data_IF_100001116048
#
_entry.id   IF_100001116048
#
_cell.length_a   1.000
_cell.length_b   1.000
_cell.length_c   1.000
_cell.angle_alpha   90.00
_cell.angle_beta   90.00
_cell.angle_gamma   90.00
#
_symmetry.space_group_name_H-M   'P 1'
#
loop_
_entity.id
_entity.type
_entity.pdbx_description
1 polymer ?
#
# COMPACT_ATOMS: atom_id res chain seq x y z
N UNK A 1 -0.27 -16.19 5.44
CA UNK A 1 0.78 -15.84 4.63
C UNK A 1 1.86 -15.31 4.82
N UNK A 2 2.92 -15.22 5.04
CA UNK A 2 3.94 -13.94 5.73
C UNK A 2 5.18 -14.19 4.75
N UNK A 3 5.43 -12.82 3.66
CA UNK A 3 6.22 -12.48 2.72
C UNK A 3 7.43 -11.73 3.48
N UNK A 4 6.98 -10.91 4.23
CA UNK A 4 8.28 -9.96 4.89
C UNK A 4 8.41 -10.36 6.28
N UNK A 5 9.40 -9.81 7.01
CA UNK A 5 10.32 -10.60 8.38
C UNK A 5 9.20 -9.74 9.20
N UNK A 6 9.68 -9.97 10.54
CA UNK A 6 9.54 -8.53 11.94
C UNK A 6 10.20 -7.96 11.98
N UNK A 7 11.46 -8.12 11.45
CA UNK A 7 12.76 -7.25 11.76
C UNK A 7 12.17 -5.91 10.60
N UNK A 8 11.83 -6.26 9.58
CA UNK A 8 11.42 -5.33 8.54
C UNK A 8 10.20 -4.74 8.95
N UNK A 9 9.48 -5.42 9.00
CA UNK A 9 8.06 -4.73 9.86
C UNK A 9 8.29 -3.92 10.49
N UNK A 10 8.93 -4.32 11.87
CA UNK A 10 10.01 -3.35 13.38
C UNK A 10 10.60 -1.95 12.45
N UNK A 11 11.49 -2.21 12.14
CA UNK A 11 12.80 -1.12 11.54
C UNK A 11 11.67 -0.69 10.22
N UNK A 12 11.12 -0.84 9.60
CA UNK A 12 10.22 -0.32 8.68
C UNK A 12 9.21 1.02 8.71
N UNK A 13 9.55 1.87 7.57
CA UNK A 13 8.36 3.06 7.84
C UNK A 13 6.94 2.44 7.13
N UNK A 14 5.94 2.01 8.25
CA UNK A 14 5.05 1.01 7.55
C UNK A 14 4.05 2.24 6.51
N UNK A 15 3.56 1.82 5.38
CA UNK A 15 2.57 2.44 4.83
C UNK A 15 1.24 0.90 4.33
N UNK A 16 0.24 1.23 4.22
CA UNK A 16 -1.04 0.52 3.27
C UNK A 16 -1.23 1.13 2.05
N UNK A 17 -1.85 0.38 1.33
CA UNK A 17 -2.95 0.87 -0.02
C UNK A 17 -4.11 1.41 0.65
N UNK A 18 -4.88 0.93 1.79
CA UNK A 18 -5.97 1.16 2.24
C UNK A 18 -6.63 0.73 3.89
N UNK A 19 -6.94 1.39 4.44
CA UNK A 19 -7.36 0.88 6.10
C UNK A 19 -7.71 -0.01 6.16
N UNK A 20 -8.52 -0.51 5.35
CA UNK A 20 -8.91 -2.19 5.70
C UNK A 20 -7.77 -3.44 5.59
N UNK A 21 -6.59 -2.90 4.92
CA UNK A 21 -5.33 -3.48 5.20
C UNK A 21 -5.03 -4.32 6.65
N UNK A 22 -4.96 -3.09 7.39
CA UNK A 22 -4.97 -3.62 9.14
C UNK A 22 -6.19 -4.68 9.62
N UNK A 23 -6.76 -5.21 9.06
CA UNK A 23 -7.97 -5.85 9.50
C UNK A 23 -7.84 -7.24 8.33
N UNK A 24 -7.22 -6.91 6.99
CA UNK A 24 -7.59 -8.31 6.41
C UNK A 24 -5.68 -9.04 5.73
N UNK A 25 -5.19 -7.60 5.61
CA UNK A 25 -3.54 -8.32 5.78
C UNK A 25 -3.32 -9.33 6.91
N UNK A 26 -3.25 -10.77 6.58
CA UNK A 26 -2.89 -10.95 7.29
C UNK A 26 -1.62 -11.38 8.06
N UNK A 27 -0.58 -10.79 7.28
CA UNK A 27 0.83 -10.17 7.82
C UNK A 27 0.82 -9.35 8.98
N UNK A 28 0.10 -8.05 8.31
CA UNK A 28 -0.31 -6.64 9.47
C UNK A 28 -0.93 -7.31 10.34
N UNK A 29 -2.12 -7.78 10.29
CA UNK A 29 -2.89 -8.44 11.17
C UNK A 29 -1.77 -9.44 12.49
N UNK A 30 -0.80 -10.16 11.86
CA UNK A 30 -0.33 -11.12 12.59
C UNK A 30 0.97 -10.32 13.10
N UNK A 31 1.34 -9.10 12.30
CA UNK A 31 2.14 -8.18 13.62
C UNK A 31 1.74 -7.58 14.37
N UNK A 32 0.71 -7.14 14.73
CA UNK A 32 -0.32 -6.63 15.52
C UNK A 32 -0.44 -7.57 16.78
N UNK A 33 -0.45 -8.87 16.38
CA UNK A 33 -1.08 -9.94 17.28
C UNK A 33 0.30 -10.27 18.30
N UNK A 34 1.43 -10.27 17.51
CA UNK A 34 2.61 -10.80 18.14
C UNK A 34 3.76 -9.82 18.68
N UNK A 35 2.68 -8.37 18.56
CA UNK A 35 3.63 -7.11 19.24
C UNK A 35 4.63 -6.59 18.51
N UNK A 36 4.21 -6.56 17.39
CA UNK A 36 5.90 -6.68 16.48
C UNK A 36 5.22 -4.86 16.02
N UNK A 37 4.50 -5.22 15.48
CA UNK A 37 3.93 -3.06 15.19
C UNK A 37 2.49 -3.09 15.71
N UNK A 38 2.09 -1.65 15.72
CA UNK A 38 0.84 -0.91 15.89
C UNK A 38 -0.18 -0.47 15.57
N UNK A 39 -1.33 -0.41 15.45
CA UNK A 39 -2.25 0.17 14.35
C UNK A 39 -1.32 1.91 14.26
N UNK A 40 -1.05 2.36 14.93
CA UNK A 40 -0.88 3.72 15.44
C UNK A 40 0.93 3.83 14.24
N UNK A 41 1.51 3.01 14.24
CA UNK A 41 3.01 2.79 13.94
C UNK A 41 2.46 2.56 12.12
N UNK A 42 1.21 2.59 11.78
CA UNK A 42 1.32 2.90 9.91
C UNK A 42 1.36 4.14 9.80
N UNK A 43 1.98 4.42 9.19
CA UNK A 43 2.42 5.84 8.71
C UNK A 43 1.97 6.73 7.58
N UNK A 44 0.95 5.61 7.21
CA UNK A 44 -0.35 6.57 6.29
C UNK A 44 -0.62 5.41 5.26
N UNK A 45 -1.44 5.92 4.50
CA UNK A 45 -2.09 5.30 3.27
C UNK A 45 -1.70 5.26 2.13
N UNK A 46 -1.69 4.89 0.86
CA UNK A 46 -1.16 5.16 -0.98
C UNK A 46 -1.77 6.66 -0.79
N UNK A 47 -3.10 6.78 -0.68
CA UNK A 47 -3.52 8.13 -0.72
C UNK A 47 -3.09 9.11 -0.46
N UNK A 48 -2.72 9.34 1.57
CA UNK A 48 -1.82 10.28 2.19
C UNK A 48 -1.07 10.87 1.09
N UNK A 49 -0.25 9.48 1.36
CA UNK A 49 1.09 9.40 0.36
C UNK A 49 0.95 10.65 -0.93
N UNK A 50 0.45 9.80 -1.93
CA UNK A 50 -0.03 10.65 -3.06
C UNK A 50 -0.50 12.01 -3.41
N UNK A 51 -1.25 12.56 -2.08
CA UNK A 51 -1.34 13.85 -2.04
C UNK A 51 -0.17 14.63 -0.93
N UNK A 52 0.41 14.26 -0.59
CA UNK A 52 1.34 14.67 0.36
C UNK A 52 0.92 15.10 1.64
N UNK A 53 -0.27 14.45 2.51
CA UNK A 53 -0.68 14.53 3.71
C UNK A 53 0.17 14.13 4.61
N UNK A 54 0.83 12.72 4.14
CA UNK A 54 1.92 12.14 4.90
C UNK A 54 3.23 12.55 4.14
N UNK A 55 4.17 12.71 5.10
CA UNK A 55 5.82 12.31 4.51
C UNK A 55 6.56 10.95 4.03
N UNK A 56 6.85 10.70 2.64
CA UNK A 56 7.26 9.38 2.50
C UNK A 56 8.50 9.12 3.22
N UNK A 57 9.39 8.68 2.76
CA UNK A 57 10.80 8.60 2.96
C UNK A 57 11.51 9.78 3.34
N UNK A 58 12.24 9.26 4.40
CA UNK A 58 12.90 10.58 5.27
C UNK A 58 14.21 10.76 5.43
N UNK A 59 14.89 9.53 4.94
CA UNK A 59 16.18 9.48 4.38
C UNK A 59 16.76 7.96 3.96
N UNK A 60 18.28 8.36 3.40
CA UNK A 60 18.62 7.27 2.45
C UNK A 60 18.75 5.97 3.44
N UNK A 61 18.81 5.90 4.00
CA UNK A 61 19.21 4.60 5.32
C UNK A 61 17.81 4.23 5.49
N UNK A 62 16.65 4.49 5.67
CA UNK A 62 15.23 4.20 5.76
C UNK A 62 14.67 2.95 5.15
N UNK A 63 14.87 1.98 5.75
CA UNK A 63 13.33 0.89 5.36
C UNK A 63 12.51 1.47 5.07
N UNK A 64 11.54 1.41 4.32
CA UNK A 64 10.24 1.53 4.09
C UNK A 64 9.67 0.16 3.50
N UNK A 65 7.96 0.34 4.17
CA UNK A 65 7.45 -0.88 3.48
C UNK A 65 6.40 -0.56 3.44
N UNK A 66 5.70 -0.67 2.18
CA UNK A 66 4.29 -1.00 1.59
C UNK A 66 3.63 -2.55 1.74
N UNK A 67 2.19 -2.23 1.84
CA UNK A 67 1.73 -3.56 2.07
C UNK A 67 -0.08 -2.86 1.45
N UNK A 68 -0.10 -3.78 0.91
CA UNK A 68 -1.66 -3.88 -0.32
C UNK A 68 -2.40 -4.68 0.33
N UNK A 69 -3.84 -4.60 0.41
CA UNK A 69 -4.86 -5.64 0.48
C UNK A 69 -5.10 -5.93 -1.14
N UNK A 70 -4.95 -4.81 -1.98
CA UNK A 70 -5.64 -4.52 -3.27
C UNK A 70 -7.06 -3.75 -3.10
N UNK A 71 -7.76 -2.72 -3.66
CA UNK A 71 -8.83 -2.45 -3.63
C UNK A 71 -9.74 -2.48 -5.13
N UNK A 72 -10.63 -2.32 -5.15
CA UNK A 72 -11.64 -2.51 -6.27
C UNK A 72 -11.53 -1.31 -7.36
N UNK A 73 -11.52 -0.31 -6.78
CA UNK A 73 -10.93 1.19 -7.44
C UNK A 73 -10.04 0.96 -8.39
N UNK A 74 -8.77 0.73 -7.47
CA UNK A 74 -7.79 0.47 -8.64
C UNK A 74 -7.61 -0.43 -9.74
N UNK A 75 -8.46 -1.72 -9.74
CA UNK A 75 -9.26 -2.69 -11.00
C UNK A 75 -9.87 -1.57 -12.14
N UNK A 76 -10.97 -1.19 -11.15
CA UNK A 76 -11.81 -0.31 -12.49
C UNK A 76 -11.08 0.73 -13.03
N UNK A 77 -10.17 1.65 -12.58
CA UNK A 77 -9.48 2.39 -13.15
C UNK A 77 -8.69 2.29 -14.30
N UNK A 78 -8.54 0.96 -13.89
CA UNK A 78 -7.14 0.42 -15.05
C UNK A 78 -7.62 -0.42 -16.35
N UNK A 79 -9.00 -0.65 -16.01
CA UNK A 79 -10.16 -1.41 -17.15
C UNK A 79 -10.55 0.01 -17.77
N UNK A 80 -10.86 0.70 -17.32
CA UNK A 80 -11.19 1.94 -17.91
C UNK A 80 -9.98 2.61 -19.07
N UNK A 81 -8.70 2.98 -18.22
CA UNK A 81 -7.66 3.16 -19.12
C UNK A 81 -7.46 2.37 -19.95
N UNK A 82 -7.10 1.03 -19.79
CA UNK A 82 -7.49 -0.24 -21.14
C UNK A 82 -8.05 -0.16 -22.13
N UNK A 83 -9.64 -0.03 -21.70
CA UNK A 83 -10.26 0.36 -22.51
C UNK A 83 -10.37 1.59 -23.85
N UNK A 84 -10.69 2.54 -22.66
CA UNK A 84 -10.32 4.36 -23.48
C UNK A 84 -8.75 4.40 -24.45
N UNK A 85 -7.80 3.77 -24.31
CA UNK A 85 -6.70 3.69 -24.62
C UNK A 85 -7.18 2.90 -26.20
N UNK A 86 -7.15 1.75 -26.18
CA UNK A 86 -7.97 0.70 -27.16
C UNK A 86 -8.69 1.44 -28.12
N UNK A 87 -9.88 2.13 -27.61
CA UNK A 87 -10.89 3.00 -28.39
C UNK A 87 -10.13 4.08 -29.04
N UNK A 88 -9.21 4.75 -28.46
CA UNK A 88 -8.54 5.78 -28.47
C UNK A 88 -7.78 5.55 -30.08
N UNK A 89 -6.76 4.56 -29.90
CA UNK A 89 -5.73 4.15 -31.05
C UNK A 89 -6.65 3.24 -32.41
N UNK A 90 -7.96 2.98 -32.10
CA UNK A 90 -8.45 2.26 -33.19
C UNK A 90 -9.21 3.12 -34.15
N UNK A 91 -9.49 4.60 -33.19
CA UNK A 91 -9.87 5.71 -34.28
C UNK A 91 -9.03 6.09 -34.90
N UNK A 92 -7.85 6.02 -34.46
CA UNK A 92 -6.71 7.21 -35.32
C UNK A 92 -5.55 6.51 -36.05
N UNK A 93 -6.33 5.11 -36.51
CA UNK A 93 -5.73 4.17 -37.79
C UNK A 93 -6.73 3.92 -38.76
#
# INVERSE_FOLDING_TARGET
MRECDDEAMRRGRVFIDFEAAMEEVGELVGAVQRGVLRRSDVAGTLAELAVGTVEGRRSEDEITVFKSIGTTAVNLLAAQLAFETHVATTKNG
#
